data_IF_138118846874
#
_entry.id   IF_138118846874
#
_cell.length_a   1.000
_cell.length_b   1.000
_cell.length_c   1.000
_cell.angle_alpha   90.00
_cell.angle_beta   90.00
_cell.angle_gamma   90.00
#
_symmetry.space_group_name_H-M   'P 1'
#
loop_
_entity.id
_entity.type
_entity.pdbx_description
1 polymer ?
#
# COMPACT_ATOMS: atom_id res chain seq x y z
N UNK A 1 -10.08 -3.76 -14.89
CA UNK A 1 -9.36 -3.44 -13.58
C UNK A 1 -9.40 -1.71 -13.73
N UNK A 2 -10.21 -0.87 -13.46
CA UNK A 2 -9.92 0.44 -13.11
C UNK A 2 -8.86 0.88 -12.82
N UNK A 3 -8.25 1.58 -13.96
CA UNK A 3 -6.53 2.25 -13.58
C UNK A 3 -6.42 3.46 -13.17
N UNK A 4 -7.80 4.27 -12.88
CA UNK A 4 -7.82 5.83 -12.99
C UNK A 4 -7.98 5.92 -11.22
N UNK A 5 -7.50 6.94 -10.74
CA UNK A 5 -7.69 7.03 -9.16
C UNK A 5 -8.94 7.35 -8.92
N UNK A 6 -9.42 6.78 -8.23
CA UNK A 6 -11.10 7.38 -7.08
C UNK A 6 -11.26 8.33 -6.71
N UNK A 7 -12.02 9.45 -6.89
CA UNK A 7 -12.33 10.57 -5.91
C UNK A 7 -13.29 10.36 -4.63
N UNK A 8 -12.91 10.03 -3.30
CA UNK A 8 -13.35 10.14 -2.59
C UNK A 8 -13.28 11.41 -1.10
N UNK A 9 -14.32 12.28 -0.79
CA UNK A 9 -14.19 13.39 0.08
C UNK A 9 -13.30 13.99 -0.27
N UNK A 10 -13.44 14.48 -1.70
CA UNK A 10 -11.98 15.44 -1.83
C UNK A 10 -10.70 14.70 -1.99
N UNK A 11 -10.39 13.43 -1.63
CA UNK A 11 -9.01 13.11 -1.60
C UNK A 11 -9.20 11.50 -2.75
N UNK A 12 -7.83 11.42 -3.45
CA UNK A 12 -7.50 10.70 -4.34
C UNK A 12 -7.13 8.91 -3.63
N UNK A 13 -7.78 8.00 -3.90
CA UNK A 13 -7.34 6.92 -4.07
C UNK A 13 -6.72 5.67 -5.28
N UNK A 14 -5.90 4.76 -4.68
CA UNK A 14 -5.91 3.95 -5.96
C UNK A 14 -5.50 2.66 -5.06
N UNK A 15 -5.99 1.55 -6.20
CA UNK A 15 -6.40 0.20 -5.94
C UNK A 15 -4.98 -0.53 -5.16
N UNK A 16 -4.74 -1.22 -4.62
CA UNK A 16 -3.51 -1.74 -3.86
C UNK A 16 -3.13 -2.34 -5.82
N UNK A 17 -3.00 -2.96 -6.55
CA UNK A 17 -3.15 -3.56 -7.71
C UNK A 17 -2.32 -2.68 -8.54
N UNK A 18 -3.20 -1.40 -8.57
CA UNK A 18 -2.20 -0.65 -9.47
C UNK A 18 -1.35 0.43 -8.57
N UNK A 19 -1.17 0.22 -7.65
CA UNK A 19 -0.22 0.78 -6.40
C UNK A 19 0.98 -0.69 -6.78
N UNK A 20 1.03 -2.05 -6.69
CA UNK A 20 1.45 -2.58 -6.73
C UNK A 20 2.40 -2.84 -8.00
N UNK A 21 1.89 -2.27 -9.61
CA UNK A 21 2.37 -1.67 -11.03
C UNK A 21 3.42 -0.83 -10.68
N UNK A 22 2.93 0.22 -10.04
CA UNK A 22 3.41 1.34 -10.24
C UNK A 22 4.85 1.17 -9.19
N UNK A 23 5.12 0.45 -8.20
CA UNK A 23 6.18 0.11 -7.62
C UNK A 23 6.77 -1.06 -7.73
N UNK A 24 6.60 -2.36 -8.89
CA UNK A 24 7.06 -2.90 -9.45
C UNK A 24 7.16 -4.33 -8.01
N UNK A 25 6.08 -3.96 -7.68
CA UNK A 25 5.91 -5.15 -6.07
C UNK A 25 5.30 -5.83 -6.32
N UNK A 26 5.02 -7.18 -5.60
CA UNK A 26 4.11 -8.18 -5.72
C UNK A 26 1.99 -7.51 -5.12
N UNK A 27 1.51 -7.12 -5.41
CA UNK A 27 -0.02 -7.15 -5.04
C UNK A 27 -0.03 -7.56 -3.25
N UNK A 28 0.36 -8.74 -2.95
CA UNK A 28 0.28 -9.72 -2.25
C UNK A 28 1.32 -9.44 -0.79
N UNK A 29 2.38 -8.38 -1.45
CA UNK A 29 2.56 -8.06 -0.45
C UNK A 29 2.07 -6.59 0.10
N UNK A 30 1.92 -5.58 -0.41
CA UNK A 30 0.69 -4.94 -0.13
C UNK A 30 0.02 -4.94 0.62
N UNK A 31 -0.90 -6.15 0.33
CA UNK A 31 -1.97 -6.58 0.90
C UNK A 31 -1.60 -7.06 2.25
N UNK A 32 -1.26 -7.87 2.44
CA UNK A 32 -0.06 -8.11 3.92
C UNK A 32 0.12 -6.99 4.90
N UNK A 33 0.39 -5.83 4.08
CA UNK A 33 1.15 -4.34 4.61
C UNK A 33 -0.24 -3.71 4.93
N UNK A 34 -1.04 -3.72 4.17
CA UNK A 34 -1.95 -3.10 4.43
C UNK A 34 -3.30 -3.47 5.45
N UNK A 35 -3.31 -4.97 5.57
CA UNK A 35 -3.84 -5.87 6.70
C UNK A 35 -2.88 -5.00 7.99
N UNK A 36 -1.92 -5.03 7.99
CA UNK A 36 -1.21 -4.93 9.35
C UNK A 36 -1.56 -3.74 9.63
N UNK A 37 -1.96 -2.39 8.87
CA UNK A 37 -2.31 -1.16 9.00
C UNK A 37 -1.23 -0.49 8.74
N UNK A 38 -0.22 -0.64 7.77
CA UNK A 38 0.81 0.20 8.16
C UNK A 38 0.62 1.45 6.79
N UNK A 39 -0.73 0.95 5.98
CA UNK A 39 -0.70 1.92 4.93
C UNK A 39 -1.87 2.93 5.17
N UNK A 40 -2.27 2.95 6.48
CA UNK A 40 -3.44 3.57 7.01
C UNK A 40 -4.76 2.91 6.93
N UNK A 41 -5.82 3.86 6.98
CA UNK A 41 -7.36 3.47 6.49
C UNK A 41 -7.39 3.45 4.71
N UNK A 42 -7.91 2.50 4.34
CA UNK A 42 -8.53 2.20 3.01
C UNK A 42 -9.75 2.28 2.97
N UNK A 43 -10.34 2.34 1.71
CA UNK A 43 -11.59 2.19 1.11
C UNK A 43 -11.68 0.96 0.27
N UNK A 44 -12.60 0.22 0.33
CA UNK A 44 -13.37 -0.59 -0.95
C UNK A 44 -13.46 0.13 -2.04
N UNK A 45 -13.53 -0.29 -3.42
CA UNK A 45 -14.32 0.20 -4.19
C UNK A 45 -14.38 -1.04 -5.32
N UNK A 46 -15.54 -1.51 -5.90
CA UNK A 46 -15.85 -2.64 -6.52
C UNK A 46 -14.73 -3.46 -6.34
N UNK A 47 -14.98 -4.41 -5.03
CA UNK A 47 -14.35 -5.43 -4.21
C UNK A 47 -12.84 -5.36 -3.94
N UNK A 48 -12.29 -4.05 -4.38
CA UNK A 48 -11.02 -4.05 -4.48
C UNK A 48 -10.60 -2.83 -3.36
N UNK A 49 -9.61 -3.15 -2.36
CA UNK A 49 -8.60 -2.47 -1.74
C UNK A 49 -8.11 -1.44 -2.22
N UNK A 50 -8.27 0.39 -2.02
CA UNK A 50 -7.84 1.33 -2.32
C UNK A 50 -6.88 1.88 -1.16
N UNK A 51 -6.35 2.87 -1.50
CA UNK A 51 -5.20 3.66 -0.22
C UNK A 51 -5.49 4.92 -1.09
N UNK A 52 -5.42 5.86 0.45
CA UNK A 52 -5.14 7.37 -0.46
C UNK A 52 -3.75 7.65 -1.36
N UNK A 53 -3.57 8.64 -2.21
CA UNK A 53 -2.41 8.44 -2.82
C UNK A 53 -1.42 9.56 -1.68
N UNK A 54 -1.94 10.46 -1.03
CA UNK A 54 -0.99 10.45 0.35
C UNK A 54 -0.05 9.58 0.77
N UNK A 55 -0.59 8.00 1.30
CA UNK A 55 0.34 7.10 1.37
C UNK A 55 1.48 6.61 0.53
N UNK A 56 1.44 7.10 -0.70
CA UNK A 56 2.12 6.34 -1.74
C UNK A 56 4.07 6.65 -1.04
N UNK A 57 4.38 7.68 -0.60
CA UNK A 57 5.37 7.84 0.08
C UNK A 57 5.92 6.69 1.26
N UNK A 58 4.79 6.68 2.17
CA UNK A 58 5.09 5.57 2.79
C UNK A 58 5.51 4.37 2.14
N UNK A 59 4.67 3.92 1.59
CA UNK A 59 4.07 2.74 -0.22
C UNK A 59 5.66 2.69 -0.52
N UNK A 60 6.27 3.61 -1.13
CA UNK A 60 7.89 3.76 -1.35
C UNK A 60 9.26 3.24 -0.45
N UNK A 61 8.73 3.75 1.07
CA UNK A 61 9.49 3.26 2.00
C UNK A 61 9.31 1.79 2.06
N UNK A 62 8.10 1.03 2.58
CA UNK A 62 8.32 0.01 2.33
C UNK A 62 8.31 -1.27 1.47
N UNK A 63 8.17 -0.58 0.52
CA UNK A 63 8.65 -1.36 -1.06
C UNK A 63 10.06 -1.24 -0.57
N UNK A 64 11.25 -0.41 -0.78
CA UNK A 64 12.82 -0.54 -0.77
C UNK A 64 12.75 -1.19 0.77
N UNK A 65 12.42 -1.47 1.79
CA UNK A 65 12.55 -2.26 3.07
C UNK A 65 12.40 -3.64 1.96
N UNK A 66 11.50 -4.20 1.46
CA UNK A 66 10.90 -5.41 1.04
C UNK A 66 12.03 -5.74 0.36
N UNK A 67 12.34 -5.19 -1.43
CA UNK A 67 12.93 -5.36 -2.16
C UNK A 67 14.57 -5.05 -2.04
N UNK A 68 14.94 -3.74 -1.70
CA UNK A 68 16.37 -3.75 -0.98
C UNK A 68 16.86 -4.60 -0.12
N UNK A 69 16.13 -4.18 1.37
CA UNK A 69 16.67 -5.32 2.62
C UNK A 69 15.92 -6.22 2.62
N UNK A 70 15.58 -6.91 1.97
CA UNK A 70 14.87 -8.04 1.92
C UNK A 70 13.89 -8.55 3.62
N UNK A 71 13.57 -7.63 3.75
CA UNK A 71 12.15 -7.53 4.66
C UNK A 71 11.15 -7.95 4.63
N UNK A 72 10.54 -9.50 5.70
CA UNK A 72 9.13 -9.31 4.93
C UNK A 72 8.05 -8.69 5.92
N UNK A 73 6.83 -8.63 5.79
CA UNK A 73 5.97 -7.68 6.38
C UNK A 73 5.95 -7.76 7.74
N UNK A 74 5.98 -8.52 8.53
CA UNK A 74 6.56 -9.00 9.30
C UNK A 74 7.51 -8.11 10.27
N UNK A 75 8.19 -7.98 9.53
CA UNK A 75 9.93 -7.04 10.25
C UNK A 75 9.96 -6.10 9.23
N UNK A 76 9.24 -5.38 8.69
CA UNK A 76 8.52 -4.43 8.52
C UNK A 76 7.62 -3.24 9.43
N UNK A 77 6.50 -4.53 9.98
CA UNK A 77 5.72 -4.44 11.15
C UNK A 77 6.60 -3.60 12.11
N UNK A 78 7.44 -4.82 12.39
CA UNK A 78 8.67 -4.72 13.54
C UNK A 78 9.30 -3.00 13.67
N UNK A 79 9.80 -2.73 12.19
CA UNK A 79 10.52 -1.96 12.11
C UNK A 79 10.02 -0.44 12.53
N UNK A 80 8.44 -0.21 11.44
CA UNK A 80 8.13 0.82 11.17
C UNK A 80 7.15 1.14 12.40
N UNK A 81 6.81 0.12 13.13
CA UNK A 81 5.48 -0.02 14.45
C UNK A 81 6.26 0.05 15.81
N UNK A 82 7.53 0.49 15.55
CA UNK A 82 8.64 0.86 16.84
C UNK A 82 8.49 2.44 17.54
N UNK A 83 6.84 2.46 18.06
CA UNK A 83 6.99 3.77 18.81
C UNK A 83 6.86 3.85 19.77
#
# INVERSE_FOLDING_TARGET
MNREPILHEGERYLSLEVVAEIYQVRAVVLREVYERGLLGEGLTHDSTVCIATLALDRVATIVRLHEVHGLDPDAIAAHLGAD
#
